data_IF_742830178822
#
_entry.id   IF_742830178822
#
_cell.length_a   1.000
_cell.length_b   1.000
_cell.length_c   1.000
_cell.angle_alpha   90.00
_cell.angle_beta   90.00
_cell.angle_gamma   90.00
#
_symmetry.space_group_name_H-M   'P 1'
#
loop_
_entity.id
_entity.type
_entity.pdbx_description
1 polymer ?
#
# COMPACT_ATOMS: atom_id res chain seq x y z
N UNK A 1 55.25 47.81 16.33
CA UNK A 1 55.31 46.76 17.30
C UNK A 1 54.69 46.55 17.74
N UNK A 2 53.58 45.43 17.82
CA UNK A 2 53.61 44.08 18.32
C UNK A 2 52.50 43.85 19.37
N UNK A 3 51.40 43.25 19.53
CA UNK A 3 51.22 41.92 19.27
C UNK A 3 49.46 41.63 18.86
N UNK A 4 49.31 40.57 18.10
CA UNK A 4 48.16 39.67 17.87
C UNK A 4 47.25 39.16 19.29
N UNK A 5 45.99 39.42 18.67
CA UNK A 5 44.87 39.00 19.92
C UNK A 5 44.74 37.60 19.35
N UNK A 6 44.16 36.73 20.50
CA UNK A 6 44.22 35.42 20.52
C UNK A 6 42.75 34.71 19.71
N UNK A 7 43.57 33.28 19.17
CA UNK A 7 42.56 32.67 18.00
C UNK A 7 42.01 31.72 19.46
N UNK A 8 40.70 31.54 18.86
CA UNK A 8 39.74 30.43 19.96
C UNK A 8 39.47 29.74 18.91
N UNK A 9 40.19 28.45 19.39
CA UNK A 9 39.81 26.86 18.61
C UNK A 9 38.87 26.18 19.03
N UNK A 10 37.95 26.00 18.37
CA UNK A 10 36.88 25.14 18.68
C UNK A 10 36.71 23.89 18.24
N UNK A 11 36.83 22.92 19.03
CA UNK A 11 37.46 21.40 18.74
C UNK A 11 35.68 20.88 19.21
N UNK A 12 35.70 20.40 17.52
CA UNK A 12 34.80 19.25 17.07
C UNK A 12 35.24 17.82 17.12
N UNK A 13 34.94 17.47 17.86
CA UNK A 13 34.81 15.92 17.93
C UNK A 13 34.11 15.34 16.73
N UNK A 14 34.77 14.59 16.01
CA UNK A 14 34.55 13.47 14.80
C UNK A 14 33.94 12.35 15.92
N UNK A 15 32.69 12.38 15.09
CA UNK A 15 31.89 11.61 15.53
C UNK A 15 31.93 10.56 14.15
N UNK A 16 32.37 9.30 14.33
CA UNK A 16 32.74 8.31 13.02
C UNK A 16 31.34 7.69 13.02
N UNK A 17 30.50 8.38 11.89
CA UNK A 17 29.06 7.70 11.49
C UNK A 17 29.94 6.00 10.75
N UNK A 18 29.25 5.22 11.76
CA UNK A 18 29.13 3.62 10.74
C UNK A 18 28.45 3.91 9.49
N UNK A 19 29.18 3.37 8.26
CA UNK A 19 28.38 3.44 6.91
C UNK A 19 27.70 1.88 7.21
N UNK A 20 26.36 1.78 7.39
CA UNK A 20 25.81 0.71 6.48
C UNK A 20 25.96 0.58 5.65
N UNK A 21 25.65 -0.67 5.06
CA UNK A 21 25.84 -1.18 3.74
C UNK A 21 24.83 -1.27 2.95
N UNK A 22 24.02 -0.46 2.09
CA UNK A 22 22.88 -0.61 1.65
C UNK A 22 22.76 -1.64 0.42
N UNK A 23 22.31 -2.66 0.77
CA UNK A 23 22.14 -4.09 -0.49
C UNK A 23 20.68 -2.50 -0.92
N UNK A 24 20.96 -3.14 -2.05
CA UNK A 24 20.30 -2.49 -3.38
C UNK A 24 18.75 -3.14 -2.81
N UNK A 25 17.86 -2.45 -2.17
CA UNK A 25 16.23 -2.70 -2.23
C UNK A 25 15.83 -1.84 -3.56
N UNK A 26 15.43 -2.99 -4.49
CA UNK A 26 14.52 -2.06 -5.63
C UNK A 26 13.35 -1.20 -4.71
N UNK A 27 13.23 -0.23 -6.10
CA UNK A 27 11.83 0.77 -5.31
C UNK A 27 10.87 -0.13 -4.79
N UNK A 28 10.65 -0.05 -3.26
CA UNK A 28 9.51 -0.51 -2.43
C UNK A 28 8.67 0.86 -3.04
N UNK A 29 7.36 0.53 -3.44
CA UNK A 29 6.43 1.52 -3.87
C UNK A 29 5.49 1.51 -2.68
N UNK A 30 5.45 2.70 -2.24
CA UNK A 30 4.71 2.79 -1.06
C UNK A 30 2.96 3.30 -1.37
N UNK A 31 2.54 1.63 -1.65
CA UNK A 31 1.29 2.07 -1.98
C UNK A 31 0.09 2.51 -1.14
N UNK A 32 -0.95 3.12 -1.56
CA UNK A 32 -1.51 3.93 -0.50
C UNK A 32 -2.93 3.06 -0.94
N UNK A 33 -3.27 2.09 0.56
CA UNK A 33 -4.65 1.06 0.34
C UNK A 33 -5.73 1.68 1.24
N UNK A 34 -6.64 1.27 0.60
CA UNK A 34 -8.42 1.58 1.39
C UNK A 34 -8.86 0.01 1.28
N UNK A 35 -8.42 -0.65 2.19
CA UNK A 35 -9.61 -2.03 2.68
C UNK A 35 -10.86 -1.95 3.20
N UNK A 36 -11.72 -2.59 2.43
CA UNK A 36 -13.20 -2.39 2.05
C UNK A 36 -13.43 -3.67 3.49
N UNK A 37 -14.93 -3.61 3.76
CA UNK A 37 -15.71 -3.89 4.63
C UNK A 37 -15.45 -5.89 4.85
N UNK A 38 -15.20 -6.03 4.17
CA UNK A 38 -15.19 -7.84 3.94
C UNK A 38 -13.33 -7.79 4.16
N UNK A 39 -12.75 -6.74 3.86
CA UNK A 39 -11.14 -7.17 3.69
C UNK A 39 -10.49 -6.39 4.32
N UNK A 40 -10.77 -6.14 6.08
CA UNK A 40 -10.44 -5.43 6.88
C UNK A 40 -9.59 -6.65 7.90
N UNK A 41 -9.62 -7.42 7.86
CA UNK A 41 -8.63 -8.16 8.64
C UNK A 41 -7.65 -7.87 9.43
N UNK A 42 -6.93 -7.63 10.67
CA UNK A 42 -6.24 -6.77 11.33
C UNK A 42 -5.14 -7.72 11.31
N UNK A 43 -4.93 -8.90 10.87
CA UNK A 43 -3.82 -9.40 10.04
C UNK A 43 -3.05 -9.12 9.07
N UNK A 44 -3.84 -8.92 7.92
CA UNK A 44 -3.66 -8.70 6.45
C UNK A 44 -3.51 -7.02 7.01
N UNK A 45 -3.95 -6.20 7.71
CA UNK A 45 -3.50 -4.88 7.74
C UNK A 45 -1.91 -4.89 8.35
N UNK A 46 -1.95 -5.56 9.31
CA UNK A 46 -0.53 -5.66 10.13
C UNK A 46 0.12 -6.37 8.87
N UNK A 47 0.45 -6.85 7.83
CA UNK A 47 1.29 -7.67 6.98
C UNK A 47 1.45 -6.42 5.97
N UNK A 48 0.51 -5.75 5.89
CA UNK A 48 0.64 -4.81 4.21
C UNK A 48 1.55 -3.47 5.21
N UNK A 49 0.97 -3.04 6.55
CA UNK A 49 1.83 -2.27 7.04
C UNK A 49 2.82 -2.15 6.61
N UNK A 50 3.28 -3.68 7.51
CA UNK A 50 4.84 -4.25 7.47
C UNK A 50 6.06 -4.18 5.87
N UNK A 51 5.00 -4.23 4.99
CA UNK A 51 5.46 -4.14 3.50
C UNK A 51 5.68 -2.87 3.10
N UNK A 52 5.64 -1.46 4.09
CA UNK A 52 5.41 -0.52 4.17
C UNK A 52 4.43 0.45 2.93
N UNK A 53 3.08 -0.31 3.46
CA UNK A 53 2.12 0.61 2.52
C UNK A 53 1.23 1.66 3.48
N UNK A 54 0.78 2.58 3.25
CA UNK A 54 0.11 3.39 3.81
C UNK A 54 -1.43 2.51 3.88
N UNK A 55 -2.16 2.00 4.73
CA UNK A 55 -3.11 0.83 4.88
C UNK A 55 -4.19 1.79 5.72
N UNK A 56 -5.21 2.10 5.47
CA UNK A 56 -6.95 2.20 6.06
C UNK A 56 -7.64 1.66 5.59
N UNK A 57 -8.67 1.38 6.75
CA UNK A 57 -9.59 0.52 6.30
C UNK A 57 -11.04 1.38 6.39
N UNK A 58 -11.95 0.72 5.92
CA UNK A 58 -12.97 1.41 6.18
C UNK A 58 -13.82 1.76 7.58
N UNK A 59 -13.36 1.09 8.32
CA UNK A 59 -13.91 1.18 9.92
C UNK A 59 -13.42 2.36 10.35
N UNK A 60 -12.32 2.54 10.13
CA UNK A 60 -11.45 3.52 11.12
C UNK A 60 -11.71 4.65 10.13
N UNK A 61 -12.54 4.80 9.37
CA UNK A 61 -12.91 6.38 8.76
C UNK A 61 -14.89 6.30 8.91
N UNK A 62 -15.05 5.23 9.84
CA UNK A 62 -16.45 5.14 9.65
C UNK A 62 -17.44 5.29 8.52
N UNK A 63 -17.10 4.22 7.22
CA UNK A 63 -17.89 4.17 6.28
C UNK A 63 -18.76 2.77 6.30
N UNK A 64 -18.38 2.10 7.26
CA UNK A 64 -18.82 0.75 7.76
C UNK A 64 -20.75 0.33 7.52
N UNK A 65 -20.88 -0.03 6.32
CA UNK A 65 -21.97 -0.02 6.06
C UNK A 65 -22.50 0.65 4.62
N UNK A 66 -21.65 1.33 4.06
CA UNK A 66 -22.03 2.44 3.27
C UNK A 66 -22.44 1.76 2.29
N UNK A 67 -22.61 2.36 1.14
CA UNK A 67 -22.78 1.84 -0.44
C UNK A 67 -21.33 1.64 -0.98
N UNK A 68 -21.37 0.98 -2.40
CA UNK A 68 -20.11 0.63 -2.68
C UNK A 68 -19.43 1.95 -3.51
N UNK A 69 -20.73 2.73 -3.63
CA UNK A 69 -20.18 3.98 -4.42
C UNK A 69 -19.74 5.32 -3.22
N UNK A 70 -20.09 5.32 -2.43
CA UNK A 70 -19.30 6.09 -1.03
C UNK A 70 -18.27 5.31 -0.94
N UNK A 71 -18.15 4.66 -0.66
CA UNK A 71 -16.48 3.96 -0.87
C UNK A 71 -15.64 3.95 -1.74
N UNK A 72 -16.19 3.63 -3.06
CA UNK A 72 -15.18 4.65 -4.33
C UNK A 72 -14.84 5.59 -4.07
N UNK A 73 -16.03 6.47 -3.93
CA UNK A 73 -15.99 7.90 -3.97
C UNK A 73 -14.68 8.19 -3.12
N UNK A 74 -14.50 7.79 -1.35
CA UNK A 74 -13.51 8.44 -0.68
C UNK A 74 -12.47 7.66 -1.28
N UNK A 75 -12.33 6.29 -2.01
CA UNK A 75 -10.84 6.00 -2.38
C UNK A 75 -10.57 7.20 -3.44
N UNK A 76 -11.17 7.47 -4.36
CA UNK A 76 -10.85 8.30 -5.67
C UNK A 76 -10.69 9.71 -4.69
N UNK A 77 -10.79 10.26 -3.91
CA UNK A 77 -10.91 11.82 -3.07
C UNK A 77 -9.48 11.75 -3.07
N UNK A 78 -9.27 10.84 -2.20
CA UNK A 78 -8.14 10.22 -0.97
C UNK A 78 -6.81 9.43 -1.84
N UNK A 79 -7.08 9.27 -3.15
CA UNK A 79 -6.21 8.15 -4.05
C UNK A 79 -5.77 7.56 -3.37
N UNK A 80 -6.41 6.70 -3.29
CA UNK A 80 -6.21 5.07 -2.22
C UNK A 80 -6.85 4.54 -3.26
N UNK A 81 -5.81 3.10 -3.70
CA UNK A 81 -6.35 1.71 -4.41
C UNK A 81 -6.90 1.13 -3.64
N UNK A 82 -8.48 1.01 -3.42
CA UNK A 82 -9.57 0.19 -3.00
C UNK A 82 -8.80 -1.67 -3.16
N UNK A 83 -9.03 -2.17 -1.90
CA UNK A 83 -8.74 -3.32 -1.90
C UNK A 83 -10.28 -4.23 -1.36
N UNK A 84 -10.67 -5.01 -2.25
CA UNK A 84 -12.25 -5.61 -1.46
C UNK A 84 -12.01 -7.11 -2.21
N UNK A 85 -12.65 -8.17 -1.52
CA UNK A 85 -13.33 -9.49 -1.58
C UNK A 85 -14.60 -8.96 -2.44
N UNK A 86 -15.64 -8.27 -2.51
CA UNK A 86 -16.60 -7.51 -2.61
C UNK A 86 -17.02 -7.69 -4.95
N UNK A 87 -15.89 -8.98 -5.39
CA UNK A 87 -15.28 -8.23 -6.73
C UNK A 87 -16.48 -7.93 -7.91
N UNK A 88 -17.66 -8.42 -7.65
CA UNK A 88 -18.43 -8.50 -8.97
C UNK A 88 -19.08 -6.87 -8.65
N UNK A 89 -19.49 -6.29 -7.52
CA UNK A 89 -20.20 -5.25 -7.24
C UNK A 89 -19.23 -3.76 -7.67
N UNK A 90 -18.17 -4.30 -7.52
CA UNK A 90 -17.04 -3.45 -7.61
C UNK A 90 -16.39 -3.26 -9.31
N UNK A 91 -16.59 -4.22 -9.83
CA UNK A 91 -16.15 -4.29 -10.92
C UNK A 91 -17.36 -3.56 -11.89
N UNK A 92 -18.55 -3.68 -11.65
CA UNK A 92 -19.97 -3.05 -12.32
C UNK A 92 -19.83 -1.38 -11.72
N UNK A 93 -19.06 -1.08 -10.78
CA UNK A 93 -18.79 0.50 -10.54
C UNK A 93 -17.40 1.12 -11.21
N UNK A 94 -15.83 -0.08 -11.45
CA UNK A 94 -15.37 0.36 -12.45
C UNK A 94 -15.98 0.43 -13.67
N UNK A 95 -16.31 -0.48 -14.39
CA UNK A 95 -16.74 -0.11 -15.73
C UNK A 95 -18.14 1.15 -15.96
N UNK A 96 -18.21 1.62 -15.28
CA UNK A 96 -19.05 2.89 -14.99
C UNK A 96 -18.66 4.02 -15.25
N UNK A 97 -17.95 3.77 -14.32
CA UNK A 97 -16.36 5.39 -13.81
C UNK A 97 -15.14 4.43 -13.60
N UNK A 98 -14.07 4.82 -14.79
CA UNK A 98 -12.60 4.19 -14.72
C UNK A 98 -11.97 5.07 -14.36
N UNK A 99 -12.27 6.30 -13.54
CA UNK A 99 -11.47 7.45 -13.03
C UNK A 99 -11.19 6.86 -11.43
N UNK A 100 -9.83 5.91 -11.19
CA UNK A 100 -9.57 5.91 -9.86
C UNK A 100 -7.98 5.79 -9.82
N UNK A 101 -7.55 5.39 -8.02
CA UNK A 101 -6.21 5.22 -8.12
C UNK A 101 -5.67 3.61 -8.27
N UNK A 102 -6.68 2.94 -8.54
CA UNK A 102 -6.85 1.43 -8.84
C UNK A 102 -7.75 0.90 -7.78
N UNK A 103 -8.22 -0.37 -8.22
CA UNK A 103 -8.91 -1.88 -7.66
C UNK A 103 -8.65 -3.03 -7.39
N UNK A 104 -7.71 -3.56 -6.38
CA UNK A 104 -8.11 -4.57 -6.45
C UNK A 104 -8.75 -5.38 -5.75
N UNK A 105 -8.94 -6.72 -7.01
CA UNK A 105 -9.69 -7.66 -6.22
C UNK A 105 -9.39 -8.95 -5.77
N UNK A 106 -10.16 -9.69 -4.92
CA UNK A 106 -9.46 -10.63 -4.08
C UNK A 106 -10.71 -11.81 -4.55
N UNK A 107 -10.80 -12.69 -5.52
CA UNK A 107 -11.99 -13.37 -5.34
C UNK A 107 -11.55 -14.74 -4.77
N UNK A 108 -12.43 -15.18 -4.09
CA UNK A 108 -12.91 -16.29 -3.28
C UNK A 108 -13.48 -17.14 -4.13
N UNK A 109 -13.06 -18.87 -3.67
CA UNK A 109 -13.39 -20.03 -5.09
C UNK A 109 -14.25 -21.22 -3.36
N UNK A 110 -15.38 -21.56 -4.28
CA UNK A 110 -16.09 -21.92 -3.35
C UNK A 110 -15.50 -23.06 -2.60
N UNK A 111 -14.35 -23.74 -2.93
CA UNK A 111 -13.41 -24.29 -2.34
C UNK A 111 -12.50 -23.40 -1.48
N UNK A 112 -13.07 -23.19 -0.15
CA UNK A 112 -12.37 -21.74 1.20
C UNK A 112 -10.54 -22.39 1.00
N UNK A 113 -10.23 -23.61 1.00
CA UNK A 113 -8.73 -24.30 0.92
C UNK A 113 -8.40 -23.63 -0.39
N UNK A 114 -9.03 -23.29 -1.71
CA UNK A 114 -8.14 -22.88 -2.36
C UNK A 114 -8.06 -21.23 -2.34
N UNK A 115 -8.76 -20.43 -1.33
CA UNK A 115 -8.58 -18.93 -1.02
C UNK A 115 -7.18 -18.56 -1.26
N UNK A 116 -7.12 -17.06 -1.85
CA UNK A 116 -5.87 -16.78 -1.09
C UNK A 116 -5.68 -16.32 -0.12
N UNK A 117 -4.81 -16.38 0.61
CA UNK A 117 -4.59 -16.15 1.92
C UNK A 117 -3.57 -14.89 2.13
N UNK A 118 -3.48 -14.34 3.41
CA UNK A 118 -2.87 -12.58 3.26
C UNK A 118 -1.90 -12.85 3.06
N UNK A 119 -0.27 -13.81 3.26
CA UNK A 119 0.85 -13.69 3.07
C UNK A 119 0.67 -13.48 1.38
N UNK A 120 0.00 -14.46 0.61
CA UNK A 120 -0.72 -14.50 -0.86
C UNK A 120 -1.08 -13.18 -1.40
N UNK A 121 -2.04 -12.29 -0.60
CA UNK A 121 -2.28 -11.12 -1.57
C UNK A 121 -0.95 -10.27 -1.00
N UNK A 122 -0.17 -10.02 0.05
CA UNK A 122 1.02 -9.17 -0.01
C UNK A 122 2.17 -9.44 -0.66
N UNK A 123 2.11 -10.73 -0.86
CA UNK A 123 3.05 -11.54 -1.82
C UNK A 123 2.68 -11.19 -3.82
N UNK A 124 1.40 -11.18 -3.84
CA UNK A 124 1.02 -10.58 -5.17
C UNK A 124 1.26 -9.13 -5.36
N UNK A 125 0.65 -8.13 -4.52
CA UNK A 125 0.92 -6.83 -4.60
C UNK A 125 2.55 -6.94 -4.61
N UNK A 126 3.44 -7.11 -4.18
CA UNK A 126 4.53 -7.35 -4.42
C UNK A 126 5.45 -7.57 -6.05
N UNK A 127 4.67 -8.66 -6.13
CA UNK A 127 5.02 -9.00 -7.66
C UNK A 127 4.64 -7.59 -8.39
N UNK A 128 3.48 -7.11 -8.26
CA UNK A 128 2.93 -5.87 -9.38
C UNK A 128 3.83 -5.03 -9.40
N UNK A 129 4.46 -4.82 -8.17
CA UNK A 129 4.82 -3.81 -7.98
C UNK A 129 6.81 -3.87 -8.70
N UNK A 130 6.78 -4.93 -8.85
CA UNK A 130 7.94 -5.52 -9.42
C UNK A 130 7.54 -5.67 -11.19
N UNK A 131 6.48 -5.62 -11.67
CA UNK A 131 6.19 -5.77 -12.73
C UNK A 131 5.93 -4.53 -13.45
N UNK A 132 5.81 -3.38 -12.37
CA UNK A 132 5.84 -1.88 -12.62
C UNK A 132 4.91 -1.69 -13.81
N UNK A 133 3.50 -2.54 -13.65
CA UNK A 133 2.32 -2.23 -14.38
C UNK A 133 1.39 -1.01 -14.07
N UNK A 134 1.28 -0.37 -14.56
CA UNK A 134 -0.10 0.59 -14.50
C UNK A 134 -0.81 0.73 -13.52
N UNK A 135 -1.39 1.28 -12.33
CA UNK A 135 -2.56 0.79 -11.45
C UNK A 135 -3.45 1.67 -11.26
N UNK A 136 -3.45 3.29 -11.66
CA UNK A 136 -4.19 3.85 -12.48
C UNK A 136 -5.58 3.36 -13.42
N UNK A 137 -6.40 3.57 -13.08
CA UNK A 137 -7.28 3.39 -13.49
C UNK A 137 -7.77 1.83 -14.13
N UNK A 138 -7.41 0.93 -13.47
CA UNK A 138 -7.19 -0.77 -13.34
C UNK A 138 -8.13 -1.43 -12.54
N UNK A 139 -9.00 -2.50 -12.57
CA UNK A 139 -9.20 -3.14 -11.90
C UNK A 139 -8.50 -4.66 -12.04
N UNK A 140 -7.77 -4.99 -10.98
CA UNK A 140 -6.64 -6.27 -10.69
C UNK A 140 -7.12 -6.97 -9.81
N UNK A 141 -7.52 -8.51 -10.48
CA UNK A 141 -7.26 -9.42 -9.62
C UNK A 141 -6.25 -10.07 -9.33
N UNK A 142 -5.71 -9.82 -8.11
CA UNK A 142 -4.69 -10.74 -7.19
C UNK A 142 -4.47 -12.00 -7.80
N UNK A 143 -5.33 -12.75 -7.70
CA UNK A 143 -5.48 -14.04 -8.09
C UNK A 143 -4.46 -14.32 -9.01
N UNK A 144 -4.59 -13.39 -10.10
CA UNK A 144 -3.42 -13.84 -11.17
C UNK A 144 -1.66 -13.28 -10.82
N UNK A 145 -1.55 -12.47 -10.00
CA UNK A 145 -0.18 -12.55 -9.20
C UNK A 145 0.25 -13.10 -8.55
N UNK A 146 0.10 -14.03 -7.67
CA UNK A 146 0.48 -15.29 -7.05
C UNK A 146 1.34 -16.16 -7.30
N UNK A 147 2.33 -15.96 -8.09
CA UNK A 147 3.17 -16.55 -8.77
C UNK A 147 4.68 -16.53 -7.89
#
# INVERSE_FOLDING_TARGET
MTTARLISSYSSKKRKKNATVWKQRGLVLSLRLLLDEDSQSQLLVKLLTAADHDVLTINEIGLAGCTDNVVLDYAIQENRILLTHNCDDFEELHQANPNHSGLFAVYRNANLLKNMGFKAIVKAIANLETANVPLANQFISLNHWNY
#
